data_IF_247676546817
#
_entry.id   IF_247676546817
#
_cell.length_a   1.000
_cell.length_b   1.000
_cell.length_c   1.000
_cell.angle_alpha   90.00
_cell.angle_beta   90.00
_cell.angle_gamma   90.00
#
_symmetry.space_group_name_H-M   'P 1'
#
loop_
_entity.id
_entity.type
_entity.pdbx_description
1 polymer ?
#
# COMPACT_ATOMS: atom_id res chain seq x y z
N UNK A 1 11.78 12.21 -3.84
CA UNK A 1 13.36 12.27 -3.29
C UNK A 1 13.17 10.97 -2.61
N UNK A 2 14.50 10.07 -2.96
CA UNK A 2 14.77 8.87 -2.55
C UNK A 2 16.36 9.09 -0.93
N UNK A 3 15.83 8.37 -0.15
CA UNK A 3 16.95 8.35 0.81
C UNK A 3 17.50 7.56 2.01
N UNK A 4 18.39 7.31 1.81
CA UNK A 4 18.98 5.53 2.53
C UNK A 4 20.01 6.20 3.48
N UNK A 5 19.42 6.62 4.88
CA UNK A 5 20.15 6.80 6.32
C UNK A 5 21.00 5.66 6.35
N UNK A 6 22.01 6.07 7.26
CA UNK A 6 22.57 5.16 8.13
C UNK A 6 22.10 4.70 9.32
N UNK A 7 22.14 3.39 10.31
CA UNK A 7 21.57 3.08 11.36
C UNK A 7 21.39 4.73 12.17
N UNK A 8 22.82 5.36 12.63
CA UNK A 8 22.51 7.01 13.17
C UNK A 8 22.01 7.71 13.36
N UNK A 9 21.79 7.82 11.71
CA UNK A 9 20.87 9.13 11.00
C UNK A 9 19.10 8.62 11.21
N UNK A 10 18.72 7.09 11.02
CA UNK A 10 17.61 6.81 10.98
C UNK A 10 17.44 6.88 12.50
N UNK A 11 18.29 6.41 14.02
CA UNK A 11 17.76 6.44 15.43
C UNK A 11 16.82 7.30 15.58
N UNK A 12 16.97 8.72 14.96
CA UNK A 12 16.11 9.89 15.62
C UNK A 12 15.55 10.64 14.15
N UNK A 13 13.84 10.17 14.07
CA UNK A 13 13.21 9.82 13.12
C UNK A 13 12.71 11.62 13.09
N UNK A 14 12.38 12.29 14.20
CA UNK A 14 12.09 14.11 14.05
C UNK A 14 13.35 14.88 13.52
N UNK A 15 14.59 14.42 13.73
CA UNK A 15 15.90 15.42 13.16
C UNK A 15 15.98 14.31 11.80
N UNK A 16 15.45 13.39 11.41
CA UNK A 16 16.22 13.25 10.27
C UNK A 16 14.83 13.55 9.32
N UNK A 17 13.82 13.80 9.51
CA UNK A 17 12.52 14.49 8.55
C UNK A 17 12.88 16.22 8.43
N UNK A 18 13.30 16.75 9.79
CA UNK A 18 14.35 18.08 9.28
C UNK A 18 15.43 17.99 8.39
N UNK A 19 16.48 16.68 8.45
CA UNK A 19 17.36 16.97 7.62
C UNK A 19 16.91 16.88 5.96
N UNK A 20 15.82 15.95 6.03
CA UNK A 20 15.03 15.24 4.57
C UNK A 20 14.33 16.61 3.78
N UNK A 21 13.92 17.38 4.89
CA UNK A 21 13.25 18.91 4.14
C UNK A 21 14.28 19.77 3.90
N UNK A 22 15.19 19.76 4.75
CA UNK A 22 16.47 20.65 4.40
C UNK A 22 17.12 20.85 2.94
N UNK A 23 16.86 19.41 2.56
CA UNK A 23 16.88 19.05 1.28
C UNK A 23 16.33 19.39 0.32
N UNK A 24 14.93 19.80 0.39
CA UNK A 24 13.61 19.52 -0.38
C UNK A 24 12.83 18.93 -0.58
N UNK A 25 12.97 18.01 0.21
CA UNK A 25 11.87 16.88 -0.13
C UNK A 25 10.84 17.17 0.27
N UNK A 26 10.20 17.67 0.69
CA UNK A 26 8.65 18.48 1.26
C UNK A 26 8.41 19.36 0.16
N UNK A 27 9.35 19.57 -0.91
CA UNK A 27 8.84 20.68 -2.39
C UNK A 27 8.47 19.54 -3.20
N UNK A 28 8.48 18.28 -3.13
CA UNK A 28 7.85 17.00 -3.82
C UNK A 28 6.47 16.66 -3.06
N UNK A 29 6.16 16.72 -1.95
CA UNK A 29 4.99 16.50 -1.52
C UNK A 29 5.29 15.27 -1.07
N UNK A 30 6.47 14.14 -1.53
CA UNK A 30 6.39 12.88 -0.97
C UNK A 30 7.99 12.14 -1.48
N UNK A 31 8.13 12.02 -0.15
CA UNK A 31 9.45 11.17 0.19
C UNK A 31 9.44 9.89 0.36
N UNK A 32 10.66 8.92 -0.45
CA UNK A 32 10.79 7.72 0.13
C UNK A 32 11.99 7.78 0.91
N UNK A 33 12.18 6.99 2.48
CA UNK A 33 13.13 6.80 3.16
C UNK A 33 13.16 5.17 3.25
N UNK A 34 14.51 4.58 2.64
CA UNK A 34 14.80 3.13 2.70
C UNK A 34 15.57 2.91 3.81
N UNK A 35 15.23 2.54 5.30
CA UNK A 35 15.75 2.30 6.66
C UNK A 35 16.83 1.15 6.41
N UNK A 36 17.72 1.01 7.06
CA UNK A 36 19.20 0.16 6.80
C UNK A 36 18.56 -1.02 7.14
N UNK A 37 19.54 -1.95 6.47
CA UNK A 37 19.26 -3.33 6.26
C UNK A 37 19.14 -3.93 7.74
N UNK A 38 19.56 -3.68 8.98
CA UNK A 38 19.93 -4.41 10.15
C UNK A 38 18.55 -3.81 10.98
N UNK A 39 17.93 -3.04 10.90
CA UNK A 39 16.86 -2.26 11.17
C UNK A 39 15.61 -3.30 11.02
N UNK A 40 14.84 -3.82 12.00
CA UNK A 40 13.84 -4.81 11.80
C UNK A 40 12.59 -4.54 12.19
N UNK A 41 11.67 -3.94 12.54
CA UNK A 41 10.33 -3.57 13.27
C UNK A 41 9.71 -4.89 13.66
N UNK A 42 9.50 -5.82 13.06
CA UNK A 42 8.79 -7.36 13.74
C UNK A 42 9.83 -8.52 13.56
N UNK A 43 10.40 -8.43 14.14
CA UNK A 43 11.41 -9.83 14.57
C UNK A 43 11.04 -10.83 14.28
N UNK A 44 9.89 -11.34 14.85
CA UNK A 44 8.90 -12.96 14.39
C UNK A 44 8.79 -12.79 13.11
N UNK A 45 8.94 -12.15 11.79
CA UNK A 45 8.27 -12.04 10.55
C UNK A 45 6.73 -11.50 10.51
N UNK A 46 6.31 -11.92 9.14
CA UNK A 46 4.83 -11.73 9.12
C UNK A 46 4.32 -12.77 8.52
N UNK A 47 4.17 -14.17 9.08
CA UNK A 47 3.75 -15.51 8.83
C UNK A 47 2.22 -15.18 8.68
N UNK A 48 1.02 -14.82 8.17
CA UNK A 48 -0.59 -15.30 8.09
C UNK A 48 -0.68 -16.11 8.17
N UNK A 49 -0.26 -17.02 8.69
CA UNK A 49 -0.87 -18.23 9.84
C UNK A 49 -0.55 -18.05 11.00
N UNK A 50 0.26 -17.18 11.49
CA UNK A 50 0.56 -17.17 12.48
C UNK A 50 0.31 -15.51 13.28
N UNK A 51 -0.61 -15.03 11.77
CA UNK A 51 -1.11 -13.54 12.31
C UNK A 51 -2.44 -13.49 12.99
N UNK A 52 -2.66 -13.90 13.99
CA UNK A 52 -4.49 -13.73 14.79
C UNK A 52 -5.31 -12.57 14.54
N UNK A 53 -5.36 -11.95 13.09
CA UNK A 53 -5.90 -10.69 13.22
C UNK A 53 -7.28 -10.87 12.25
N UNK A 54 -8.41 -9.95 12.74
CA UNK A 54 -9.73 -9.78 12.18
C UNK A 54 -10.01 -8.65 11.69
N UNK A 55 -10.26 -8.27 9.93
CA UNK A 55 -10.43 -6.72 9.55
C UNK A 55 -11.93 -6.79 9.74
N UNK A 56 -12.18 -5.41 10.90
CA UNK A 56 -13.56 -5.56 11.35
C UNK A 56 -14.36 -5.03 10.17
N UNK A 57 -14.37 -4.27 10.23
CA UNK A 57 -14.75 -3.26 8.52
C UNK A 57 -13.82 -3.07 7.30
N UNK A 58 -13.96 -4.22 6.53
CA UNK A 58 -13.27 -3.79 5.47
C UNK A 58 -13.99 -3.50 4.36
N UNK A 59 -13.30 -2.77 3.54
CA UNK A 59 -14.23 -1.54 2.16
C UNK A 59 -14.10 -2.30 1.04
N UNK A 60 -15.32 -2.54 0.30
CA UNK A 60 -15.40 -2.44 -0.80
C UNK A 60 -15.33 -1.21 -1.78
N UNK A 61 -14.38 -0.95 -2.86
CA UNK A 61 -14.13 0.52 -3.31
C UNK A 61 -14.68 0.02 -4.86
N UNK A 62 -16.01 0.91 -5.25
CA UNK A 62 -17.20 0.73 -6.30
C UNK A 62 -16.49 2.23 -6.97
N UNK A 63 -15.54 1.99 -8.46
CA UNK A 63 -14.99 3.52 -8.94
C UNK A 63 -15.90 3.43 -10.12
N UNK A 64 -16.17 4.70 -10.44
CA UNK A 64 -17.19 5.33 -11.59
C UNK A 64 -16.19 6.62 -12.28
N UNK A 65 -16.41 6.58 -13.98
CA UNK A 65 -15.66 7.30 -13.94
C UNK A 65 -15.10 6.93 -15.58
N UNK A 66 -13.98 8.07 -16.30
CA UNK A 66 -13.53 8.11 -17.67
C UNK A 66 -12.30 9.30 -17.80
N UNK A 67 -11.97 9.01 -18.56
CA UNK A 67 -11.08 9.61 -19.25
C UNK A 67 -10.03 10.58 -17.97
N UNK A 68 -9.59 9.91 -17.28
CA UNK A 68 -8.54 10.45 -15.91
C UNK A 68 -9.27 11.06 -14.65
N UNK A 69 -10.90 11.10 -15.25
CA UNK A 69 -11.61 11.43 -13.91
C UNK A 69 -12.95 10.41 -13.58
N UNK A 70 -12.16 10.09 -12.00
CA UNK A 70 -12.65 8.78 -11.10
C UNK A 70 -14.07 9.12 -10.11
N UNK A 71 -14.64 8.77 -9.41
CA UNK A 71 -15.64 8.91 -8.42
C UNK A 71 -15.06 7.52 -7.24
N UNK A 72 -15.29 7.39 -6.56
CA UNK A 72 -14.72 6.66 -5.52
C UNK A 72 -15.95 6.54 -4.32
N UNK A 73 -16.75 5.26 -4.26
CA UNK A 73 -17.60 5.36 -3.24
C UNK A 73 -17.14 3.91 -2.72
N UNK A 74 -17.21 4.21 -0.87
CA UNK A 74 -16.64 2.91 -0.26
C UNK A 74 -18.12 1.75 0.36
N UNK A 75 -18.24 1.01 0.05
CA UNK A 75 -19.13 0.12 0.64
C UNK A 75 -18.50 -0.56 1.64
N UNK A 76 -18.96 -0.81 2.83
CA UNK A 76 -18.44 -1.45 3.78
C UNK A 76 -18.66 -2.88 3.76
N UNK A 77 -18.06 -3.88 3.78
CA UNK A 77 -18.34 -5.12 4.10
C UNK A 77 -18.50 -5.79 5.16
N UNK A 78 -18.65 -7.19 5.71
CA UNK A 78 -18.61 -7.76 7.01
C UNK A 78 -17.24 -8.18 7.56
N UNK A 79 -16.98 -8.47 8.60
CA UNK A 79 -15.74 -8.82 9.09
C UNK A 79 -15.22 -9.69 8.67
N UNK A 80 -13.97 -9.82 8.08
CA UNK A 80 -13.38 -11.26 8.05
C UNK A 80 -11.92 -11.37 8.49
N UNK A 81 -11.21 -12.58 8.64
CA UNK A 81 -9.99 -12.44 9.07
C UNK A 81 -8.72 -12.18 8.09
N UNK A 82 -7.69 -11.78 8.35
CA UNK A 82 -6.17 -11.87 7.57
C UNK A 82 -6.33 -12.80 6.59
N UNK A 83 -6.50 -14.02 7.02
CA UNK A 83 -6.57 -15.08 6.24
C UNK A 83 -7.79 -15.11 5.32
N UNK A 84 -8.56 -14.99 5.47
CA UNK A 84 -10.10 -14.90 4.04
C UNK A 84 -9.42 -13.31 3.02
N UNK A 85 -9.25 -12.52 3.84
CA UNK A 85 -8.49 -11.53 2.85
C UNK A 85 -7.41 -11.67 1.84
N UNK A 86 -5.94 -12.25 2.45
CA UNK A 86 -5.57 -12.76 1.26
C UNK A 86 -5.99 -14.18 0.11
N UNK A 87 -6.79 -15.28 0.73
CA UNK A 87 -7.46 -15.50 -0.13
C UNK A 87 -8.02 -14.84 -1.13
N UNK A 88 -9.00 -14.14 -1.04
CA UNK A 88 -9.73 -13.06 -1.92
C UNK A 88 -9.14 -11.96 -2.90
N UNK A 89 -7.56 -11.62 -2.23
CA UNK A 89 -6.85 -11.10 -2.95
C UNK A 89 -6.22 -11.83 -4.20
N UNK A 90 -6.02 -13.06 -3.59
CA UNK A 90 -5.15 -13.87 -4.19
C UNK A 90 -6.25 -14.76 -5.55
N UNK A 91 -7.47 -14.89 -5.26
CA UNK A 91 -8.43 -15.11 -6.51
C UNK A 91 -8.27 -14.73 -7.72
N UNK A 92 -8.49 -15.71 -8.77
CA UNK A 92 -8.42 -15.22 -10.09
C UNK A 92 -9.24 -13.94 -10.37
N UNK A 93 -10.43 -13.64 -9.61
CA UNK A 93 -11.02 -12.43 -9.89
C UNK A 93 -10.23 -11.15 -9.32
N UNK A 94 -9.26 -11.29 -8.51
CA UNK A 94 -8.61 -10.19 -7.62
C UNK A 94 -7.22 -9.78 -7.79
N UNK A 95 -6.27 -11.53 -8.23
CA UNK A 95 -5.11 -11.51 -8.19
C UNK A 95 -4.86 -10.43 -9.22
N UNK A 96 -3.46 -10.00 -8.62
CA UNK A 96 -2.60 -9.13 -9.61
C UNK A 96 -2.71 -9.09 -11.16
N UNK A 97 -2.99 -8.56 -12.08
CA UNK A 97 -2.82 -9.23 -13.65
C UNK A 97 -1.45 -9.41 -14.14
N UNK A 98 -1.31 -10.60 -14.76
CA UNK A 98 0.05 -10.25 -15.32
C UNK A 98 0.70 -9.26 -15.84
N UNK A 99 2.00 -8.67 -15.94
CA UNK A 99 2.95 -7.36 -16.14
C UNK A 99 4.43 -7.70 -16.22
N UNK A 100 4.85 -6.90 -17.34
CA UNK A 100 5.92 -6.91 -17.10
C UNK A 100 6.96 -5.82 -16.59
N UNK A 101 6.43 -4.97 -16.69
CA UNK A 101 7.42 -3.91 -15.95
C UNK A 101 6.25 -2.80 -15.26
N UNK A 102 6.43 -1.67 -13.98
CA UNK A 102 5.32 -1.22 -13.84
C UNK A 102 4.63 0.03 -14.70
N UNK A 103 5.32 0.27 -15.52
CA UNK A 103 4.49 1.15 -16.76
C UNK A 103 3.13 -0.01 -17.25
N UNK A 104 3.37 -0.93 -17.58
CA UNK A 104 2.35 -1.60 -17.88
C UNK A 104 1.64 -1.87 -17.11
N UNK A 105 1.87 -2.06 -15.84
CA UNK A 105 1.09 -2.72 -14.70
C UNK A 105 -0.02 -0.93 -14.46
N UNK A 106 0.90 0.05 -14.26
CA UNK A 106 -0.09 1.16 -14.21
C UNK A 106 -1.15 1.76 -15.41
N UNK A 107 -1.28 1.00 -16.59
CA UNK A 107 -1.54 1.38 -17.61
C UNK A 107 -2.78 0.72 -17.75
N UNK A 108 -2.76 -0.70 -16.79
CA UNK A 108 -3.58 -1.60 -16.78
C UNK A 108 -4.52 -1.69 -15.35
N UNK A 109 -3.97 -1.01 -14.52
CA UNK A 109 -4.53 -0.29 -13.21
C UNK A 109 -5.39 0.85 -13.54
N UNK A 110 -5.10 1.72 -14.35
CA UNK A 110 -5.75 2.72 -14.92
C UNK A 110 -7.17 2.17 -16.00
N UNK A 111 -7.04 1.76 -16.61
CA UNK A 111 -7.57 0.47 -17.67
C UNK A 111 -8.91 0.02 -17.21
N UNK A 112 -8.69 -0.75 -16.12
CA UNK A 112 -9.57 -1.56 -15.47
C UNK A 112 -10.30 -0.74 -14.29
N UNK A 113 -9.69 0.42 -13.62
CA UNK A 113 -10.49 1.10 -12.51
C UNK A 113 -12.09 0.89 -12.78
N UNK A 114 -12.61 1.07 -13.64
CA UNK A 114 -14.13 1.35 -13.53
C UNK A 114 -14.89 0.02 -13.75
N UNK A 115 -14.10 -0.85 -14.04
CA UNK A 115 -14.56 -2.20 -14.03
C UNK A 115 -14.12 -3.20 -12.54
N UNK A 116 -13.29 -2.32 -12.03
CA UNK A 116 -13.24 -3.36 -10.67
C UNK A 116 -14.09 -3.05 -9.11
N UNK A 117 -13.76 -3.98 -8.66
CA UNK A 117 -13.90 -4.17 -7.13
C UNK A 117 -12.61 -3.80 -6.50
N UNK A 118 -12.22 -2.87 -5.54
CA UNK A 118 -11.05 -3.31 -4.98
C UNK A 118 -11.85 -3.33 -3.57
N UNK A 119 -10.83 -4.75 -2.86
CA UNK A 119 -11.33 -4.73 -1.32
C UNK A 119 -10.05 -4.01 -0.66
N UNK A 120 -10.27 -3.25 0.49
CA UNK A 120 -9.27 -2.89 1.47
C UNK A 120 -9.26 -2.82 2.82
N UNK A 121 -8.15 -2.62 3.31
CA UNK A 121 -8.66 -2.80 4.72
C UNK A 121 -9.04 -1.25 5.22
N UNK A 122 -9.52 -1.05 6.14
CA UNK A 122 -9.98 0.79 6.81
C UNK A 122 -9.07 1.19 7.70
N UNK A 123 -7.56 1.97 7.35
CA UNK A 123 -6.91 2.19 8.13
C UNK A 123 -7.39 3.32 8.96
#
# INVERSE_FOLDING_TARGET
MTFRPSYEEFKDFSSYIKYIESRGANLAGLAKIIPPPEWKPRKSGYNIDEINMTIPAPICQVVSGKQGEYQQINVMKRSMTLRQFKELAESERYQTPKHFDYDDLERKYWKMLPTLRLYMLRT
#
